data_IF_716314185334
#
_entry.id   IF_716314185334
#
_cell.length_a   1.000
_cell.length_b   1.000
_cell.length_c   1.000
_cell.angle_alpha   90.00
_cell.angle_beta   90.00
_cell.angle_gamma   90.00
#
_symmetry.space_group_name_H-M   'P 1'
#
loop_
_entity.id
_entity.type
_entity.pdbx_description
1 polymer ?
#
# COMPACT_ATOMS: atom_id res chain seq x y z
N UNK A 1 31.78 -1.83 26.25
CA UNK A 1 31.77 -2.18 25.74
C UNK A 1 30.98 -2.33 25.44
N UNK A 2 30.73 -2.19 25.38
CA UNK A 2 30.57 -2.34 24.68
C UNK A 2 30.07 -2.85 24.44
N UNK A 3 29.45 -2.80 24.32
CA UNK A 3 28.94 -2.92 23.79
C UNK A 3 28.78 -3.17 23.34
N UNK A 4 28.39 -3.19 23.22
CA UNK A 4 28.28 -3.00 22.60
C UNK A 4 27.67 -3.30 22.33
N UNK A 5 27.02 -4.12 21.58
CA UNK A 5 26.84 -4.06 21.80
C UNK A 5 26.03 -4.34 20.71
N UNK A 6 26.25 -4.67 20.46
CA UNK A 6 25.66 -4.87 19.96
C UNK A 6 25.63 -5.29 19.20
N UNK A 7 25.22 -5.49 19.36
CA UNK A 7 24.73 -5.79 18.53
C UNK A 7 24.30 -7.22 18.10
N UNK A 8 24.05 -6.46 18.43
CA UNK A 8 23.51 -7.31 18.25
C UNK A 8 23.12 -7.77 17.51
N UNK A 9 22.92 -7.51 16.82
CA UNK A 9 22.40 -7.48 16.61
C UNK A 9 22.54 -8.05 15.27
N UNK A 10 22.62 -8.50 15.23
CA UNK A 10 22.51 -8.56 14.64
C UNK A 10 21.85 -9.10 14.33
N UNK A 11 21.41 -9.58 13.88
CA UNK A 11 21.31 -9.58 13.12
C UNK A 11 20.90 -10.86 12.92
N UNK A 12 20.35 -11.74 12.68
CA UNK A 12 19.66 -12.10 11.86
C UNK A 12 20.06 -12.61 11.31
N UNK A 13 19.65 -13.18 11.15
CA UNK A 13 19.64 -13.40 10.06
C UNK A 13 19.67 -14.18 8.70
N UNK A 14 19.45 -15.29 9.47
CA UNK A 14 19.13 -16.57 8.88
C UNK A 14 17.37 -16.34 7.92
N UNK A 15 16.97 -15.34 8.51
CA UNK A 15 15.33 -14.86 7.27
C UNK A 15 15.54 -14.29 6.71
N UNK A 16 15.02 -14.26 5.70
CA UNK A 16 15.32 -12.94 4.85
C UNK A 16 15.21 -11.79 5.10
N UNK A 17 15.93 -10.82 5.05
CA UNK A 17 15.47 -9.24 6.08
C UNK A 17 14.12 -9.16 5.53
N UNK A 18 13.61 -8.63 6.34
CA UNK A 18 12.08 -7.99 6.17
C UNK A 18 12.59 -6.47 5.84
N UNK A 19 11.71 -5.88 4.52
CA UNK A 19 11.95 -4.16 4.13
C UNK A 19 12.06 -3.60 5.69
N UNK A 20 12.62 -2.80 6.01
CA UNK A 20 12.66 -1.71 7.51
C UNK A 20 11.92 -0.86 6.56
N UNK A 21 10.40 -0.51 7.18
CA UNK A 21 10.29 0.82 7.00
C UNK A 21 10.79 1.93 6.93
N UNK A 22 10.88 3.00 5.63
CA UNK A 22 11.64 3.94 5.52
C UNK A 22 11.27 5.21 6.85
N UNK A 23 11.81 6.23 6.80
CA UNK A 23 11.45 7.23 7.79
C UNK A 23 10.06 8.06 7.31
N UNK A 24 9.68 7.79 5.88
CA UNK A 24 9.01 8.51 5.85
C UNK A 24 8.50 7.81 4.00
N UNK A 25 7.35 8.52 3.69
CA UNK A 25 7.43 7.72 2.36
C UNK A 25 6.05 8.61 1.80
N UNK A 26 6.18 8.65 0.51
CA UNK A 26 5.53 9.43 -0.41
C UNK A 26 3.79 9.38 -0.20
N UNK A 27 3.27 7.93 -0.32
CA UNK A 27 1.95 7.62 0.19
C UNK A 27 2.11 7.57 1.65
N UNK A 28 0.80 7.89 1.96
CA UNK A 28 0.20 7.51 3.34
C UNK A 28 -0.34 6.32 3.60
N UNK A 29 -0.27 5.50 4.76
CA UNK A 29 -0.83 4.44 4.64
C UNK A 29 -2.33 3.59 4.29
N UNK A 30 -3.04 4.81 3.96
CA UNK A 30 -4.49 5.06 3.53
C UNK A 30 -4.36 5.16 2.01
N UNK A 31 -3.04 5.65 1.73
CA UNK A 31 -2.72 5.56 0.08
C UNK A 31 -1.54 3.86 -0.23
N UNK A 32 -1.39 3.69 0.64
CA UNK A 32 -0.97 1.95 0.27
C UNK A 32 -1.84 1.29 0.53
N UNK A 33 -2.98 0.72 1.36
CA UNK A 33 -4.31 0.25 1.57
C UNK A 33 -5.38 0.43 0.10
N UNK A 34 -5.55 1.85 -0.23
CA UNK A 34 -6.18 1.93 -1.46
C UNK A 34 -5.07 0.93 -2.58
N UNK A 35 -4.19 1.39 -2.70
CA UNK A 35 -3.59 0.53 -3.98
C UNK A 35 -3.23 -1.34 -3.62
N UNK A 36 -3.23 -1.72 -2.33
CA UNK A 36 -3.20 -3.08 -2.08
C UNK A 36 -4.71 -3.79 -2.50
N UNK A 37 -5.40 -3.03 -1.98
CA UNK A 37 -7.31 -3.08 -2.76
C UNK A 37 -7.06 -3.04 -4.35
N UNK A 38 -6.65 -2.30 -4.77
CA UNK A 38 -6.61 -1.84 -6.35
C UNK A 38 -5.97 -2.99 -6.42
N UNK A 39 -5.07 -3.48 -6.04
CA UNK A 39 -4.10 -4.74 -7.07
C UNK A 39 -4.77 -5.85 -6.64
N UNK A 40 -5.60 -6.24 -5.74
CA UNK A 40 -6.62 -7.47 -5.54
C UNK A 40 -7.47 -7.04 -4.21
N UNK A 41 -8.58 -6.57 -4.98
CA UNK A 41 -10.13 -6.53 -4.72
C UNK A 41 -10.48 -7.50 -3.61
N UNK A 42 -10.08 -8.93 -3.66
CA UNK A 42 -10.50 -9.64 -2.74
C UNK A 42 -9.65 -9.85 -1.65
N UNK A 43 -8.50 -9.33 -1.64
CA UNK A 43 -7.69 -9.97 -0.80
C UNK A 43 -7.83 -9.29 0.75
N UNK A 44 -7.34 -10.66 1.68
CA UNK A 44 -7.88 -10.44 2.85
C UNK A 44 -6.99 -9.45 4.16
N UNK A 45 -8.13 -8.89 5.09
CA UNK A 45 -7.79 -8.05 5.56
C UNK A 45 -6.16 -8.24 6.41
N UNK A 46 -5.74 -9.32 6.87
CA UNK A 46 -4.49 -10.11 7.13
C UNK A 46 -2.98 -9.56 5.81
N UNK A 47 -3.32 -9.99 4.60
CA UNK A 47 -2.79 -9.73 3.43
C UNK A 47 -2.28 -8.37 3.58
N UNK A 48 -3.99 -8.04 3.34
CA UNK A 48 -3.53 -6.33 3.12
C UNK A 48 -2.51 -5.72 4.47
N UNK A 49 -2.87 -5.87 5.62
CA UNK A 49 -2.10 -5.30 6.81
C UNK A 49 -0.48 -6.01 6.54
N UNK A 50 -0.17 -7.10 6.14
CA UNK A 50 1.05 -7.30 5.65
C UNK A 50 1.42 -6.76 5.00
N UNK A 51 0.98 -6.40 3.69
CA UNK A 51 1.23 -5.75 2.21
C UNK A 51 1.96 -4.38 3.15
N UNK A 52 0.79 -3.77 3.45
CA UNK A 52 1.51 -2.39 4.15
C UNK A 52 2.37 -2.45 5.30
N UNK A 53 2.38 -3.68 5.98
CA UNK A 53 2.97 -3.09 7.17
C UNK A 53 2.86 -2.53 8.46
N UNK A 54 1.36 -2.54 8.66
CA UNK A 54 0.51 -2.15 9.58
C UNK A 54 -0.36 -3.44 10.41
N UNK A 55 -1.13 -3.34 11.34
CA UNK A 55 -1.62 -3.96 11.91
C UNK A 55 -3.18 -4.28 11.26
N UNK A 56 -3.78 -5.86 11.64
CA UNK A 56 -4.83 -5.66 10.96
C UNK A 56 -5.77 -4.80 11.27
N UNK A 57 -5.81 -4.45 12.17
CA UNK A 57 -6.72 -3.54 13.04
C UNK A 57 -6.75 -2.09 12.93
N UNK A 58 -5.47 -1.74 11.73
CA UNK A 58 -5.08 -0.54 11.63
C UNK A 58 -5.74 -0.19 9.74
N UNK A 59 -5.88 -1.64 9.33
CA UNK A 59 -6.19 -1.69 8.32
C UNK A 59 -7.81 -1.75 8.35
N UNK A 60 -8.40 -2.17 8.90
CA UNK A 60 -9.62 -2.01 8.72
C UNK A 60 -10.43 -0.76 9.05
N UNK A 61 -9.05 0.36 10.44
CA UNK A 61 -9.82 1.90 10.06
C UNK A 61 -9.59 2.26 9.36
N UNK A 62 -8.54 1.68 8.61
CA UNK A 62 -8.41 2.88 7.17
C UNK A 62 -9.18 2.64 6.29
N UNK A 63 -9.45 0.73 6.06
CA UNK A 63 -10.47 0.67 5.25
C UNK A 63 -12.06 1.24 5.22
N UNK A 64 -12.33 1.55 6.64
CA UNK A 64 -13.65 2.14 6.80
C UNK A 64 -13.41 3.72 6.42
N UNK A 65 -12.16 4.11 7.07
CA UNK A 65 -12.12 5.65 6.37
C UNK A 65 -12.51 6.19 4.84
N UNK A 66 -11.86 4.79 4.43
CA UNK A 66 -11.55 4.64 2.46
C UNK A 66 -13.40 4.44 2.32
N UNK A 67 -13.57 4.01 2.80
CA UNK A 67 -15.16 3.71 2.95
C UNK A 67 -16.39 4.98 3.24
N UNK A 68 -16.14 5.40 4.10
CA UNK A 68 -16.35 6.82 4.33
C UNK A 68 -16.32 7.74 3.46
N UNK A 69 -15.12 8.11 3.18
CA UNK A 69 -14.82 8.58 2.14
C UNK A 69 -15.24 8.56 0.65
N UNK A 70 -15.89 7.93 0.63
CA UNK A 70 -16.61 7.40 -0.55
C UNK A 70 -15.63 6.99 -1.69
N UNK A 71 -14.30 6.23 -1.20
CA UNK A 71 -13.43 6.02 -2.23
C UNK A 71 -13.41 4.58 -2.98
N UNK A 72 -14.01 3.84 -1.64
CA UNK A 72 -14.97 2.13 -1.81
C UNK A 72 -15.88 2.00 -1.31
N UNK A 73 -16.12 0.96 -1.95
CA UNK A 73 -17.30 0.14 -0.55
C UNK A 73 -17.23 -1.27 -1.00
N UNK A 74 -17.74 -1.92 -0.40
CA UNK A 74 -17.95 -3.35 -0.03
C UNK A 74 -19.21 -4.05 -0.77
N UNK A 75 -18.34 -5.05 -1.52
CA UNK A 75 -19.56 -5.88 -2.36
C UNK A 75 -19.26 -7.54 -2.05
N UNK A 76 -20.70 -7.94 -1.68
CA UNK A 76 -20.58 -9.11 -1.04
C UNK A 76 -20.58 -9.99 -2.65
N UNK A 77 -19.71 -10.83 -2.33
CA UNK A 77 -19.31 -11.75 -3.33
C UNK A 77 -19.47 -13.70 -2.74
N UNK A 78 -20.71 -13.87 -2.61
CA UNK A 78 -20.48 -15.17 -1.59
C UNK A 78 -20.75 -14.94 -0.59
N UNK A 79 -19.71 -15.83 0.24
CA UNK A 79 -19.19 -15.56 1.12
C UNK A 79 -17.88 -14.76 1.73
N UNK A 80 -17.62 -13.84 0.64
CA UNK A 80 -16.15 -13.55 0.59
C UNK A 80 -16.80 -12.01 0.13
N UNK A 81 -15.90 -10.83 0.62
CA UNK A 81 -16.31 -9.15 0.53
C UNK A 81 -15.07 -9.15 0.20
N UNK A 82 -15.05 -8.12 -1.20
CA UNK A 82 -14.41 -7.53 -2.18
C UNK A 82 -14.87 -6.51 -2.35
N UNK A 83 -13.86 -5.36 -2.66
CA UNK A 83 -14.18 -4.17 -2.45
C UNK A 83 -14.09 -3.42 -3.99
N UNK A 84 -15.06 -2.27 -4.21
CA UNK A 84 -15.30 -2.18 -5.46
C UNK A 84 -14.20 -0.72 -5.01
N UNK A 85 -14.01 0.10 -6.35
CA UNK A 85 -13.06 1.43 -5.98
C UNK A 85 -13.76 2.46 -6.74
N UNK A 86 -13.63 3.54 -6.77
CA UNK A 86 -14.63 4.48 -7.11
C UNK A 86 -13.43 5.43 -7.82
N UNK A 87 -12.57 5.16 -8.71
CA UNK A 87 -11.74 5.83 -9.47
C UNK A 87 -11.49 7.50 -9.78
N UNK A 88 -13.29 7.82 -10.12
CA UNK A 88 -13.20 8.96 -10.11
C UNK A 88 -13.09 9.76 -8.96
N UNK A 89 -13.02 9.28 -7.79
CA UNK A 89 -13.19 10.36 -6.64
C UNK A 89 -11.61 10.98 -6.35
N UNK A 90 -12.13 12.40 -6.51
CA UNK A 90 -10.93 13.20 -6.05
C UNK A 90 -10.15 12.95 -5.09
N UNK A 91 -8.63 13.31 -4.93
CA UNK A 91 -7.95 13.55 -3.74
C UNK A 91 -8.78 14.32 -2.91
N UNK A 92 -8.11 14.46 -1.34
CA UNK A 92 -8.66 14.85 -0.46
C UNK A 92 -7.92 16.15 -0.46
N UNK A 93 -6.95 16.43 -0.26
CA UNK A 93 -5.58 17.53 0.17
C UNK A 93 -5.87 18.66 -0.72
N UNK A 94 -6.26 19.41 -0.73
CA UNK A 94 -6.92 21.10 -1.59
C UNK A 94 -5.62 20.87 -2.35
N UNK A 95 -4.57 20.57 -2.13
CA UNK A 95 -3.53 20.69 -3.33
C UNK A 95 -3.26 19.41 -4.31
N UNK A 96 -4.19 18.54 -4.40
CA UNK A 96 -4.67 17.57 -5.00
C UNK A 96 -5.51 17.02 -5.57
N UNK A 97 -6.60 18.44 -5.36
CA UNK A 97 -8.53 17.70 -4.86
C UNK A 97 -8.79 18.44 -6.46
N UNK A 98 -7.71 18.84 -7.44
CA UNK A 98 -8.50 18.96 -8.62
C UNK A 98 -7.92 17.17 -9.76
N UNK A 99 -7.87 16.68 -8.78
CA UNK A 99 -7.23 15.21 -9.63
C UNK A 99 -7.81 14.20 -9.30
N UNK A 100 -8.71 13.12 -10.15
CA UNK A 100 -8.99 12.52 -9.58
C UNK A 100 -8.12 10.66 -9.06
N UNK A 101 -8.16 10.25 -7.72
CA UNK A 101 -7.26 9.08 -7.65
C UNK A 101 -7.33 8.17 -8.39
N UNK A 102 -7.66 8.03 -9.68
CA UNK A 102 -7.53 7.03 -11.24
C UNK A 102 -5.94 7.07 -11.33
N UNK A 103 -5.65 8.34 -11.40
CA UNK A 103 -4.28 8.40 -12.18
C UNK A 103 -3.06 7.73 -11.18
N UNK A 104 -3.66 8.04 -10.01
CA UNK A 104 -2.84 6.93 -9.06
C UNK A 104 -3.23 5.51 -9.29
N UNK A 105 -4.42 5.41 -8.79
CA UNK A 105 -4.40 3.97 -9.35
C UNK A 105 -3.92 3.38 -10.85
N UNK A 106 -3.88 3.87 -11.82
CA UNK A 106 -3.55 3.34 -12.83
C UNK A 106 -1.93 3.48 -12.94
N UNK A 107 -1.21 4.15 -12.22
CA UNK A 107 0.24 4.11 -12.09
C UNK A 107 0.83 2.98 -11.51
N UNK A 108 -0.10 2.48 -10.86
CA UNK A 108 0.41 0.82 -9.73
C UNK A 108 -0.27 -0.09 -10.29
N UNK A 109 -1.31 0.12 -11.28
CA UNK A 109 -2.14 -0.72 -11.90
C UNK A 109 -0.89 -1.72 -12.59
N UNK A 110 -1.52 -3.06 -12.93
CA UNK A 110 -0.55 -3.91 -14.03
C UNK A 110 0.58 -4.21 -13.62
N UNK A 111 1.44 -5.06 -14.33
CA UNK A 111 2.45 -5.61 -14.12
C UNK A 111 3.68 -4.91 -13.77
N UNK A 112 4.32 -4.88 -12.86
CA UNK A 112 5.48 -3.94 -12.20
C UNK A 112 6.70 -4.42 -13.71
N UNK A 113 7.20 -2.88 -13.81
CA UNK A 113 8.49 -3.09 -15.11
C UNK A 113 9.39 -3.55 -14.81
N UNK A 114 9.83 -4.62 -15.50
CA UNK A 114 10.97 -5.83 -15.47
C UNK A 114 11.80 -4.40 -15.38
N UNK A 115 13.28 -4.98 -15.01
CA UNK A 115 14.52 -4.59 -15.75
C UNK A 115 14.76 -3.95 -16.98
N UNK A 116 14.28 -4.94 -17.94
CA UNK A 116 14.59 -4.63 -19.40
C UNK A 116 14.09 -3.83 -19.55
N UNK A 117 12.58 -3.53 -19.28
CA UNK A 117 11.72 -2.36 -19.54
C UNK A 117 12.09 -1.45 -19.10
N UNK A 118 12.88 -0.81 -18.09
CA UNK A 118 13.52 0.20 -17.31
C UNK A 118 14.72 0.84 -18.63
N UNK A 119 14.85 1.68 -19.04
CA UNK A 119 16.03 2.50 -19.88
C UNK A 119 17.11 2.40 -19.04
N UNK A 120 17.98 1.88 -18.83
CA UNK A 120 18.81 1.95 -18.23
C UNK A 120 19.25 2.90 -17.46
N UNK A 121 19.58 3.50 -18.57
CA UNK A 121 19.94 4.72 -18.46
C UNK A 121 19.43 6.10 -18.18
N UNK A 122 18.63 5.85 -18.75
CA UNK A 122 17.93 6.62 -18.06
C UNK A 122 17.79 7.49 -17.82
N UNK A 123 18.80 7.45 -16.84
CA UNK A 123 19.16 7.86 -16.35
C UNK A 123 20.18 8.69 -16.26
N UNK A 124 19.75 9.99 -16.54
CA UNK A 124 20.99 10.48 -16.45
C UNK A 124 21.00 11.33 -16.02
#
# INVERSE_FOLDING_TARGET
>A
MPDSPVPEKDPEPASPPVPRRPAWTFLTNHGHVLLSVAADPQARITDIAARVGITPRSTLQILKDLEDGGYLHRVRAGRRTRYAIEPHRHFRHPATANREIDGLIGLFSGPAPSAEALPPEEVP
#
